data_IF_111997051528
#
_entry.id   IF_111997051528
#
_cell.length_a   1.000
_cell.length_b   1.000
_cell.length_c   1.000
_cell.angle_alpha   90.00
_cell.angle_beta   90.00
_cell.angle_gamma   90.00
#
_symmetry.space_group_name_H-M   'P 1'
#
loop_
_entity.id
_entity.type
_entity.pdbx_description
1 polymer ?
#
# COMPACT_ATOMS: atom_id res chain seq x y z
N UNK A 1 -8.11 -6.19 16.26
CA UNK A 1 -7.50 -5.02 15.95
C UNK A 1 -8.17 -4.25 16.17
N UNK A 2 -8.25 -3.51 17.12
CA UNK A 2 -9.30 -2.24 17.82
C UNK A 2 -10.26 -1.64 16.59
N UNK A 3 -11.35 -1.50 16.78
CA UNK A 3 -12.64 -0.78 15.97
C UNK A 3 -11.60 0.02 15.69
N UNK A 4 -11.14 1.86 16.00
CA UNK A 4 -10.35 2.73 15.62
C UNK A 4 -8.87 2.55 15.15
N UNK A 5 -8.71 1.48 14.96
CA UNK A 5 -7.16 1.50 14.28
C UNK A 5 -7.98 0.54 12.97
N UNK A 6 -9.03 -0.32 12.86
CA UNK A 6 -9.28 -0.24 11.94
C UNK A 6 -10.29 0.45 10.44
N UNK A 7 -11.01 1.91 11.28
CA UNK A 7 -11.42 2.96 10.76
C UNK A 7 -10.34 3.48 9.87
N UNK A 8 -8.71 3.84 11.03
CA UNK A 8 -7.75 4.62 10.62
C UNK A 8 -6.96 3.85 8.93
N UNK A 9 -7.17 2.39 9.08
CA UNK A 9 -6.73 1.67 8.06
C UNK A 9 -7.66 1.84 6.83
N UNK A 10 -8.70 1.81 7.51
CA UNK A 10 -9.61 1.69 5.86
C UNK A 10 -9.23 3.78 5.44
N UNK A 11 -9.56 4.47 6.46
CA UNK A 11 -9.38 6.10 6.05
C UNK A 11 -8.12 6.36 5.32
N UNK A 12 -7.05 5.22 5.66
CA UNK A 12 -5.33 6.21 5.11
C UNK A 12 -5.18 5.11 3.37
N UNK A 13 -6.17 3.70 3.58
CA UNK A 13 -6.31 3.28 2.04
C UNK A 13 -7.12 4.32 1.08
N UNK A 14 -8.23 4.50 1.64
CA UNK A 14 -9.13 5.26 0.92
C UNK A 14 -8.17 6.94 0.29
N UNK A 15 -7.39 7.25 1.37
CA UNK A 15 -6.65 8.78 0.49
C UNK A 15 -5.80 7.96 -0.47
N UNK A 16 -5.21 7.05 -0.30
CA UNK A 16 -3.93 6.10 -0.88
C UNK A 16 -4.85 6.29 -2.15
N UNK A 17 -5.70 5.34 -2.24
CA UNK A 17 -6.66 5.53 -3.25
C UNK A 17 -6.98 6.44 -4.28
N UNK A 18 -7.07 7.69 -3.25
CA UNK A 18 -7.63 9.57 -3.93
C UNK A 18 -6.48 9.60 -4.61
N UNK A 19 -5.50 9.75 -3.93
CA UNK A 19 -4.13 10.26 -4.70
C UNK A 19 -3.53 9.77 -5.49
N UNK A 20 -3.29 8.30 -5.68
CA UNK A 20 -3.28 7.15 -6.65
C UNK A 20 -4.11 7.78 -8.30
N UNK A 21 -5.08 7.41 -7.79
CA UNK A 21 -6.13 7.90 -8.86
C UNK A 21 -6.01 9.09 -9.34
N UNK A 22 -5.88 10.18 -8.48
CA UNK A 22 -5.43 11.65 -9.04
C UNK A 22 -4.26 11.76 -9.78
N UNK A 23 -2.98 11.29 -9.19
CA UNK A 23 -1.90 10.98 -9.96
C UNK A 23 -1.85 10.34 -11.12
N UNK A 24 -2.69 9.16 -11.53
CA UNK A 24 -3.11 8.64 -12.56
C UNK A 24 -3.81 9.26 -13.49
N UNK A 25 -4.62 9.63 -13.34
CA UNK A 25 -5.85 10.42 -13.80
C UNK A 25 -4.65 11.89 -14.78
N UNK A 26 -3.85 12.59 -13.78
CA UNK A 26 -2.81 13.86 -14.58
C UNK A 26 -1.69 12.51 -15.62
N UNK A 27 -1.21 11.83 -14.86
CA UNK A 27 -0.23 11.23 -15.77
C UNK A 27 -0.63 10.75 -17.24
N UNK A 28 -2.15 10.08 -17.29
CA UNK A 28 -2.87 10.06 -18.89
C UNK A 28 -2.94 11.06 -19.44
N UNK A 29 -3.78 12.26 -18.78
CA UNK A 29 -3.78 13.50 -19.40
C UNK A 29 -2.50 13.95 -19.85
N UNK A 30 -1.33 13.71 -19.31
CA UNK A 30 0.17 14.53 -20.22
C UNK A 30 0.10 13.37 -21.20
N UNK A 31 0.17 12.08 -21.13
CA UNK A 31 0.32 11.31 -22.43
C UNK A 31 -0.72 11.62 -23.60
N UNK A 32 -1.58 11.48 -23.19
CA UNK A 32 -2.78 11.94 -24.56
C UNK A 32 -2.53 13.12 -24.96
N UNK A 33 -1.96 14.56 -24.33
CA UNK A 33 -1.55 15.76 -24.50
C UNK A 33 -0.69 15.61 -25.33
N UNK A 34 0.75 14.97 -25.28
CA UNK A 34 1.85 15.27 -25.96
C UNK A 34 1.71 14.45 -27.12
N UNK A 35 1.90 15.02 -28.03
CA UNK A 35 1.70 15.29 -29.24
C UNK A 35 3.39 14.34 -29.75
N UNK A 36 4.64 15.14 -29.52
CA UNK A 36 5.63 14.10 -29.49
C UNK A 36 6.15 13.30 -28.28
N UNK A 37 6.76 12.35 -28.86
CA UNK A 37 7.26 11.22 -27.84
C UNK A 37 8.61 11.65 -27.05
N UNK A 38 8.85 12.27 -26.05
CA UNK A 38 10.04 12.93 -25.59
C UNK A 38 10.64 12.28 -24.36
N UNK A 39 11.73 12.07 -24.55
CA UNK A 39 12.77 11.61 -23.39
C UNK A 39 12.47 11.75 -21.81
N UNK A 40 11.40 12.28 -21.81
CA UNK A 40 10.46 12.22 -20.20
C UNK A 40 9.59 11.43 -19.87
N UNK A 41 9.15 10.71 -20.80
CA UNK A 41 7.93 9.93 -21.11
C UNK A 41 8.05 8.45 -20.16
N UNK A 42 9.82 7.83 -20.16
CA UNK A 42 9.77 6.83 -19.45
C UNK A 42 9.12 7.06 -18.01
N UNK A 43 9.40 8.22 -17.09
CA UNK A 43 9.15 8.18 -15.40
C UNK A 43 7.45 8.55 -15.69
N UNK A 44 7.00 9.37 -16.83
CA UNK A 44 5.62 9.06 -16.55
C UNK A 44 5.02 7.87 -16.91
N UNK A 45 5.29 7.18 -17.86
CA UNK A 45 4.44 5.63 -17.91
C UNK A 45 5.07 4.65 -16.61
N UNK A 46 6.06 4.88 -15.83
CA UNK A 46 6.87 4.46 -14.36
C UNK A 46 5.32 4.75 -13.61
N UNK A 47 5.30 6.06 -13.61
CA UNK A 47 4.36 6.91 -12.49
C UNK A 47 2.90 6.40 -12.64
N UNK A 48 2.66 6.34 -13.74
CA UNK A 48 1.21 5.57 -14.61
C UNK A 48 0.98 4.23 -13.68
N UNK A 49 2.26 3.12 -13.61
CA UNK A 49 2.33 1.86 -13.75
C UNK A 49 2.28 1.51 -12.27
N UNK A 50 2.94 2.59 -11.02
CA UNK A 50 2.81 2.80 -10.01
C UNK A 50 1.57 3.12 -8.98
N UNK A 51 1.07 4.13 -9.79
CA UNK A 51 -0.15 4.43 -9.55
C UNK A 51 -1.46 3.47 -9.42
N UNK A 52 -1.42 2.93 -10.55
CA UNK A 52 -2.84 1.71 -10.75
C UNK A 52 -2.42 0.41 -10.02
N UNK A 53 -1.31 0.30 -9.96
CA UNK A 53 -0.98 -0.73 -8.32
C UNK A 53 -1.21 -0.63 -7.48
N UNK A 54 -1.09 0.64 -7.10
CA UNK A 54 -1.02 1.30 -5.55
C UNK A 54 -2.72 1.29 -5.95
N UNK A 55 -3.70 1.53 -6.77
CA UNK A 55 -5.05 1.18 -6.39
C UNK A 55 -5.18 0.35 -6.77
N UNK A 56 -4.71 -0.95 -7.28
CA UNK A 56 -5.09 -2.25 -7.00
C UNK A 56 -4.91 -2.92 -5.59
N UNK A 57 -3.51 -2.09 -5.37
CA UNK A 57 -3.23 -2.62 -3.59
C UNK A 57 -4.31 -2.26 -2.76
N UNK A 58 -4.65 -0.88 -2.38
CA UNK A 58 -5.51 -0.25 -1.36
C UNK A 58 -6.71 -0.51 -1.38
N UNK A 59 -7.33 -0.65 -2.72
CA UNK A 59 -8.57 -1.61 -3.29
C UNK A 59 -9.07 -3.05 -2.87
N UNK A 60 -7.94 -3.46 -2.80
CA UNK A 60 -7.45 -4.88 -2.23
C UNK A 60 -7.37 -5.25 -0.64
N UNK A 61 -6.94 -3.95 -0.01
CA UNK A 61 -6.83 -4.05 1.33
C UNK A 61 -7.95 -3.58 1.81
N UNK A 62 -8.79 -2.63 1.29
CA UNK A 62 -10.00 -1.70 1.34
C UNK A 62 -11.41 -2.72 1.36
N UNK A 63 -11.63 -4.34 0.32
CA UNK A 63 -11.64 -5.13 0.49
C UNK A 63 -11.77 -6.14 1.58
N UNK A 64 -10.50 -6.31 2.13
CA UNK A 64 -10.06 -7.29 3.48
C UNK A 64 -10.53 -6.43 4.45
N UNK A 65 -10.56 -5.09 4.36
CA UNK A 65 -10.91 -4.01 5.72
C UNK A 65 -12.83 -4.52 5.83
N UNK A 66 -13.01 -4.64 4.86
CA UNK A 66 -14.86 -4.90 4.60
C UNK A 66 -15.31 -6.11 5.28
N UNK A 67 -14.49 -6.79 4.09
CA UNK A 67 -15.11 -8.50 4.75
C UNK A 67 -14.76 -8.99 6.06
N UNK A 68 -13.69 -8.91 6.23
CA UNK A 68 -13.00 -9.05 7.70
C UNK A 68 -13.36 -8.74 8.55
N UNK A 69 -13.88 -9.48 9.98
CA UNK A 69 -14.31 -8.62 10.68
C UNK A 69 -12.91 -8.40 11.93
N UNK A 70 -12.59 -8.33 13.15
CA UNK A 70 -11.32 -7.92 13.99
C UNK A 70 -11.27 -9.45 14.68
N UNK A 71 -12.45 -10.54 14.39
CA UNK A 71 -12.18 -11.96 15.02
C UNK A 71 -12.09 -13.18 14.35
N UNK A 72 -12.68 -12.64 12.41
CA UNK A 72 -12.03 -13.29 11.64
C UNK A 72 -11.22 -13.04 10.46
N UNK A 73 -9.75 -13.96 11.07
CA UNK A 73 -8.66 -13.29 10.58
C UNK A 73 -8.31 -14.25 8.99
N UNK A 74 -8.54 -13.76 7.95
CA UNK A 74 -7.84 -14.76 6.94
C UNK A 74 -6.88 -15.51 6.85
N UNK A 75 -7.05 -16.83 6.78
CA UNK A 75 -6.39 -18.03 6.79
C UNK A 75 -5.92 -18.28 5.46
N UNK A 76 -5.02 -19.40 5.41
CA UNK A 76 -4.58 -20.20 4.46
C UNK A 76 -4.09 -19.16 2.91
N UNK A 77 -5.01 -18.98 2.03
CA UNK A 77 -4.37 -18.05 0.50
C UNK A 77 -4.35 -16.68 1.15
N UNK A 78 -5.55 -16.36 1.93
CA UNK A 78 -5.81 -14.76 2.33
C UNK A 78 -4.96 -14.58 2.77
N UNK A 79 -4.00 -15.33 4.01
CA UNK A 79 -2.84 -14.62 4.77
C UNK A 79 -1.50 -14.76 3.63
N UNK A 80 -1.24 -15.56 2.85
CA UNK A 80 -0.65 -15.33 1.70
C UNK A 80 -0.61 -14.22 0.77
N UNK A 81 -1.92 -13.65 0.32
CA UNK A 81 -2.01 -12.70 -0.05
C UNK A 81 -1.73 -11.08 0.71
N UNK A 82 -2.06 -11.33 1.74
CA UNK A 82 -1.99 -10.00 3.06
C UNK A 82 -0.51 -9.88 3.17
N UNK A 83 0.81 -11.11 3.08
CA UNK A 83 1.73 -11.04 3.09
C UNK A 83 1.94 -10.69 1.70
N UNK A 84 1.45 -11.39 0.70
CA UNK A 84 2.02 -10.12 -1.03
C UNK A 84 1.90 -9.04 -1.00
N UNK A 85 0.64 -8.56 -0.39
CA UNK A 85 0.41 -7.31 -0.29
C UNK A 85 1.10 -6.33 0.57
N UNK A 86 1.83 -6.41 1.54
CA UNK A 86 2.35 -5.98 2.60
C UNK A 86 4.22 -5.95 1.85
N UNK A 87 4.69 -7.12 1.04
CA UNK A 87 5.87 -6.83 -0.02
C UNK A 87 5.58 -6.64 -1.11
N UNK A 88 4.42 -6.27 -1.56
CA UNK A 88 4.50 -4.72 -2.87
C UNK A 88 4.10 -3.53 -2.37
N UNK A 89 2.97 -3.46 -1.16
CA UNK A 89 3.23 -1.97 -0.59
C UNK A 89 4.55 -1.27 -0.27
N UNK A 90 5.61 -2.50 0.74
CA UNK A 90 6.86 -2.03 0.55
C UNK A 90 7.75 -1.95 -0.41
N UNK A 91 7.91 -2.45 -1.65
CA UNK A 91 8.29 -2.11 -2.72
C UNK A 91 8.31 -1.15 -3.45
N UNK A 92 6.99 -0.66 -3.32
CA UNK A 92 6.15 0.74 -3.67
C UNK A 92 6.23 1.72 -3.08
N UNK A 93 6.48 1.38 -1.60
CA UNK A 93 6.66 2.88 -1.28
C UNK A 93 8.09 3.05 -0.88
N UNK A 94 8.62 2.55 -1.61
CA UNK A 94 10.54 2.67 -1.74
C UNK A 94 10.57 3.39 -2.95
N UNK A 95 9.92 2.99 -3.88
CA UNK A 95 9.67 3.81 -5.31
C UNK A 95 9.49 4.71 -5.30
N UNK A 96 8.27 4.65 -4.58
CA UNK A 96 7.30 6.48 -4.39
C UNK A 96 8.65 7.30 -3.77
N UNK A 97 8.89 6.75 -2.54
CA UNK A 97 10.44 7.57 -1.68
C UNK A 97 10.95 8.28 -3.05
N UNK A 98 11.84 7.24 -3.51
CA UNK A 98 12.83 7.53 -5.28
C UNK A 98 12.42 8.34 -5.80
N UNK A 99 11.31 8.42 -6.27
CA UNK A 99 10.35 9.21 -7.34
C UNK A 99 10.57 10.60 -6.47
N UNK A 100 10.05 10.59 -5.26
CA UNK A 100 10.20 11.80 -4.57
C UNK A 100 11.41 12.66 -4.21
N UNK A 101 12.51 12.23 -4.10
CA UNK A 101 13.67 12.37 -3.84
C UNK A 101 14.59 12.91 -5.30
N UNK A 102 14.37 12.28 -6.16
CA UNK A 102 14.65 12.68 -7.59
C UNK A 102 13.85 13.79 -7.75
N UNK A 103 12.70 13.42 -8.12
CA UNK A 103 11.70 15.03 -8.31
C UNK A 103 12.32 15.93 -7.30
N UNK A 104 12.09 16.27 -6.04
CA UNK A 104 12.61 17.37 -5.35
C UNK A 104 14.15 17.87 -5.56
N UNK A 105 15.15 16.88 -6.55
CA UNK A 105 16.49 17.25 -6.84
C UNK A 105 16.64 17.85 -8.37
N UNK A 106 15.69 17.85 -8.91
CA UNK A 106 15.90 18.32 -10.21
C UNK A 106 14.49 19.87 -9.64
N UNK A 107 13.66 19.83 -8.93
CA UNK A 107 13.00 20.61 -8.66
C UNK A 107 13.63 22.09 -7.87
N UNK A 108 14.42 21.67 -6.99
CA UNK A 108 14.95 22.42 -5.71
C UNK A 108 16.72 22.53 -6.07
N UNK A 109 17.07 21.69 -6.30
CA UNK A 109 18.53 22.36 -6.87
C UNK A 109 19.63 22.31 -8.07
N UNK A 110 18.60 21.44 -9.17
CA UNK A 110 19.25 21.82 -10.30
C UNK A 110 18.67 22.90 -11.04
N UNK A 111 18.03 23.98 -10.40
CA UNK A 111 18.16 25.22 -10.90
C UNK A 111 17.30 25.85 -11.91
N UNK A 112 16.73 24.55 -12.87
CA UNK A 112 16.20 24.99 -14.31
C UNK A 112 15.01 25.85 -14.33
N UNK A 113 13.93 25.04 -13.31
CA UNK A 113 12.59 25.76 -13.55
C UNK A 113 12.12 26.53 -12.08
N UNK A 114 12.88 27.41 -11.49
CA UNK A 114 12.18 27.94 -10.29
C UNK A 114 11.04 28.68 -10.03
N UNK A 115 10.62 29.00 -10.66
CA UNK A 115 9.47 29.13 -11.63
C UNK A 115 8.20 28.57 -12.06
N UNK A 116 8.59 27.49 -12.03
CA UNK A 116 7.20 26.46 -12.35
C UNK A 116 6.60 25.84 -10.50
N UNK A 117 5.56 26.61 -10.65
CA UNK A 117 4.51 26.25 -9.55
C UNK A 117 4.01 25.05 -9.60
N UNK A 118 3.58 23.61 -10.67
CA UNK A 118 3.39 22.86 -10.81
C UNK A 118 4.12 21.63 -10.48
N UNK A 119 5.47 21.69 -11.02
CA UNK A 119 6.66 20.54 -10.30
C UNK A 119 6.61 20.83 -8.58
N UNK A 120 6.64 22.15 -8.17
CA UNK A 120 7.04 21.72 -6.87
C UNK A 120 5.82 21.20 -5.66
N UNK A 121 4.09 21.79 -6.69
CA UNK A 121 2.99 21.44 -5.96
C UNK A 121 3.40 19.55 -6.03
N UNK A 122 3.43 19.18 -7.54
CA UNK A 122 3.50 17.77 -7.41
C UNK A 122 4.25 17.17 -6.75
N UNK A 123 5.76 17.28 -6.32
CA UNK A 123 6.29 16.90 -5.54
C UNK A 123 6.46 16.81 -4.06
N UNK A 124 5.01 17.46 -3.22
CA UNK A 124 4.27 17.64 -2.21
C UNK A 124 3.57 16.47 -2.19
N UNK A 125 2.83 16.76 -3.47
CA UNK A 125 1.11 15.05 -3.58
C UNK A 125 2.37 14.03 -3.20
N UNK A 126 3.47 13.79 -3.87
CA UNK A 126 4.13 12.27 -3.97
C UNK A 126 4.86 12.29 -2.43
N UNK A 127 5.09 13.42 -1.87
CA UNK A 127 5.32 13.41 -0.41
C UNK A 127 4.05 13.03 0.41
N UNK A 128 3.23 13.66 0.08
CA UNK A 128 2.31 13.03 1.68
C UNK A 128 1.98 11.95 0.67
N UNK A 129 1.54 11.01 -0.62
CA UNK A 129 1.56 10.16 -0.83
C UNK A 129 2.30 9.22 -0.34
N UNK A 130 3.83 8.96 0.03
CA UNK A 130 4.69 8.47 0.21
C UNK A 130 4.66 8.34 1.99
N UNK A 131 3.97 9.62 2.75
CA UNK A 131 3.81 9.13 3.94
C UNK A 131 2.30 8.28 4.16
N UNK A 132 1.13 8.36 3.76
CA UNK A 132 0.02 7.92 3.40
C UNK A 132 0.31 6.37 3.16
N UNK A 133 1.47 5.60 2.37
CA UNK A 133 1.82 4.69 2.10
C UNK A 133 3.03 4.00 3.22
N UNK A 134 3.97 4.57 4.11
CA UNK A 134 4.38 4.26 5.18
C UNK A 134 3.56 3.97 6.04
N UNK A 135 2.39 4.39 6.15
CA UNK A 135 1.50 4.02 7.67
C UNK A 135 0.64 2.99 7.07
N UNK A 136 -0.33 3.14 6.02
CA UNK A 136 -0.46 1.80 5.80
C UNK A 136 0.74 0.20 5.91
N UNK A 137 1.85 0.79 5.45
CA UNK A 137 2.67 -0.73 5.47
C UNK A 137 2.96 -1.11 7.19
N UNK A 138 3.24 0.18 7.80
CA UNK A 138 3.06 0.02 9.48
C UNK A 138 2.41 -0.76 9.91
N UNK A 139 0.38 -0.67 9.56
CA UNK A 139 -0.43 -0.80 10.05
C UNK A 139 -0.65 -2.31 9.52
N UNK A 140 0.18 -2.66 8.31
CA UNK A 140 -0.11 -3.92 7.71
C UNK A 140 0.94 -4.78 7.87
N UNK A 141 1.84 -4.05 8.77
CA UNK A 141 2.96 -5.16 9.30
C UNK A 141 2.31 -5.50 10.65
N UNK A 142 1.48 -4.80 11.72
CA UNK A 142 0.96 -4.96 12.93
C UNK A 142 -0.15 -6.07 12.65
N UNK A 143 -0.90 -6.17 11.47
CA UNK A 143 -2.32 -6.94 11.29
C UNK A 143 -1.52 -8.18 10.38
N UNK A 144 -0.30 -8.35 10.03
CA UNK A 144 0.50 -10.12 9.77
C UNK A 144 1.04 -10.48 11.09
N UNK A 145 1.18 -9.59 12.24
CA UNK A 145 2.07 -10.24 13.11
C UNK A 145 1.02 -10.85 14.25
N UNK A 146 -0.74 -9.86 13.97
CA UNK A 146 -1.81 -10.97 15.01
C UNK A 146 -2.05 -12.24 14.24
N UNK A 147 -2.47 -11.65 12.93
CA UNK A 147 -2.50 -13.09 12.18
C UNK A 147 -1.53 -14.18 12.55
N UNK A 148 -0.13 -14.26 12.83
CA UNK A 148 0.67 -15.08 12.57
C UNK A 148 0.51 -15.66 14.19
N UNK A 149 0.34 -14.57 15.13
CA UNK A 149 0.32 -15.01 16.42
C UNK A 149 -1.49 -15.92 16.70
N UNK A 150 -2.40 -15.48 15.99
CA UNK A 150 -3.56 -16.37 16.38
C UNK A 150 -3.95 -17.63 15.54
N UNK A 151 -2.88 -17.98 14.57
CA UNK A 151 -2.54 -19.20 14.05
C UNK A 151 -2.03 -20.32 14.90
N UNK A 152 -0.95 -19.82 15.11
CA UNK A 152 -0.06 -20.46 16.30
C UNK A 152 -1.26 -21.23 17.54
N UNK A 153 -2.04 -20.05 18.35
CA UNK A 153 -2.77 -20.36 19.30
C UNK A 153 -3.51 -21.14 19.17
N UNK A 154 -4.71 -21.43 17.90
CA UNK A 154 -4.89 -22.18 16.74
C UNK A 154 -4.62 -23.85 17.32
N UNK A 155 -3.61 -23.70 16.31
CA UNK A 155 -2.48 -25.01 15.89
C UNK A 155 -2.40 -25.35 17.44
N UNK A 156 -2.20 -24.58 18.51
CA UNK A 156 -1.84 -25.48 20.30
C UNK A 156 -2.54 -25.99 20.26
N UNK A 157 -4.35 -25.23 20.73
CA UNK A 157 -4.78 -25.59 20.76
C UNK A 157 -5.35 -27.36 19.93
N UNK A 158 -5.26 -27.29 18.76
CA UNK A 158 -6.09 -28.32 17.93
C UNK A 158 -4.96 -29.26 18.01
N UNK A 159 -3.46 -29.37 18.61
CA UNK A 159 -2.76 -30.28 19.24
C UNK A 159 -3.21 -30.57 20.61
N UNK A 160 -3.53 -30.04 21.30
CA UNK A 160 -4.04 -30.33 22.78
C UNK A 160 -5.09 -31.06 22.61
N UNK A 161 -6.02 -30.35 21.63
CA UNK A 161 -7.43 -31.26 21.54
C UNK A 161 -7.13 -32.81 21.35
N UNK A 162 -6.09 -32.96 20.37
CA UNK A 162 -5.97 -34.62 19.77
C UNK A 162 -5.39 -35.41 20.58
N UNK A 163 -4.29 -34.17 21.65
CA UNK A 163 -3.78 -35.01 22.84
C UNK A 163 -4.87 -35.49 23.87
N UNK A 164 -5.54 -35.20 24.10
CA UNK A 164 -6.79 -35.50 25.14
C UNK A 164 -7.98 -36.14 24.66
N UNK A 165 -7.70 -36.49 23.46
CA UNK A 165 -8.76 -37.71 22.95
C UNK A 165 -8.15 -39.18 23.07
N UNK A 166 -6.61 -39.18 23.23
CA UNK A 166 -6.22 -40.47 22.86
C UNK A 166 -5.57 -40.52 24.55
N UNK A 167 -5.75 -39.73 25.48
CA UNK A 167 -5.82 -40.42 26.90
C UNK A 167 -6.87 -40.42 26.84
N UNK A 168 -8.33 -40.04 26.86
CA UNK A 168 -9.35 -40.49 27.33
C UNK A 168 -10.16 -42.01 26.38
N UNK A 169 -9.17 -42.77 26.00
CA UNK A 169 -9.27 -43.82 24.71
C UNK A 169 -8.51 -44.91 25.54
N UNK A 170 -7.87 -44.64 26.26
CA UNK A 170 -7.24 -46.13 27.54
C UNK A 170 -7.36 -46.07 28.51
#
# INVERSE_FOLDING_TARGET
MSLRKRVWFIVFNAIQLILAALLLFSALITIFNSVQFNRKEPAIIIMSIISFLMILSSSYNLFLAAKYREDYLPRGFNWALSVLSLCFNGLFTLLILFVMCFGAYEEFFDGTDNEDITGKIMVFVVAAWAVVSILIFIWQLQLVKIMKQNSRLQLETLIDSIGSEKDENV
#
